data_IF_729519108595
#
_entry.id   IF_729519108595
#
_cell.length_a   1.000
_cell.length_b   1.000
_cell.length_c   1.000
_cell.angle_alpha   90.00
_cell.angle_beta   90.00
_cell.angle_gamma   90.00
#
_symmetry.space_group_name_H-M   'P 1'
#
loop_
_entity.id
_entity.type
_entity.pdbx_description
1 polymer ?
#
# COMPACT_ATOMS: atom_id res chain seq x y z
N UNK A 1 -2.36 -38.74 -32.53
CA UNK A 1 -2.73 -37.34 -31.74
C UNK A 1 -1.96 -37.51 -30.69
N UNK A 2 -0.98 -36.18 -31.15
CA UNK A 2 0.03 -35.68 -30.11
C UNK A 2 -0.17 -34.89 -29.29
N UNK A 3 -0.26 -35.43 -27.66
CA UNK A 3 -0.29 -34.86 -26.79
C UNK A 3 0.24 -34.15 -26.32
N UNK A 4 0.34 -32.38 -26.80
CA UNK A 4 0.90 -31.57 -26.10
C UNK A 4 1.14 -31.31 -24.52
N UNK A 5 2.20 -31.57 -24.04
CA UNK A 5 2.84 -31.27 -22.60
C UNK A 5 2.17 -29.99 -22.39
N UNK A 6 1.04 -29.86 -22.04
CA UNK A 6 1.14 -27.99 -21.09
C UNK A 6 1.81 -27.96 -19.75
N UNK A 7 3.04 -27.66 -19.71
CA UNK A 7 4.03 -27.04 -18.79
C UNK A 7 2.90 -26.12 -18.05
N UNK A 8 2.95 -26.12 -16.91
CA UNK A 8 2.18 -25.06 -15.82
C UNK A 8 2.67 -23.98 -16.00
N UNK A 9 2.05 -22.87 -16.64
CA UNK A 9 3.24 -21.24 -16.38
C UNK A 9 2.71 -20.72 -14.96
N UNK A 10 3.53 -20.58 -14.08
CA UNK A 10 3.41 -20.19 -12.94
C UNK A 10 3.03 -18.38 -12.90
N UNK A 11 1.31 -18.29 -12.20
CA UNK A 11 1.14 -16.71 -12.47
C UNK A 11 1.35 -16.22 -11.27
N UNK A 12 2.55 -15.01 -10.99
CA UNK A 12 2.80 -13.96 -9.47
C UNK A 12 1.38 -13.28 -9.73
N UNK A 13 0.61 -13.82 -8.44
CA UNK A 13 -0.42 -12.71 -8.51
C UNK A 13 -0.16 -11.99 -6.90
N UNK A 14 0.31 -10.46 -7.25
CA UNK A 14 0.16 -9.34 -5.94
C UNK A 14 -1.62 -9.18 -5.59
N UNK A 15 -1.90 -9.54 -4.35
CA UNK A 15 -3.23 -9.18 -4.25
C UNK A 15 -2.72 -7.45 -3.74
N UNK A 16 -3.60 -6.44 -4.58
CA UNK A 16 -3.49 -5.00 -4.28
C UNK A 16 -4.87 -4.84 -3.45
N UNK A 17 -4.86 -4.00 -2.81
CA UNK A 17 -6.02 -3.35 -1.86
C UNK A 17 -6.22 -2.09 -2.44
N UNK A 18 -7.18 -2.39 -3.72
CA UNK A 18 -6.71 -1.29 -4.76
C UNK A 18 -7.24 0.20 -3.94
N UNK A 19 -8.83 -0.10 -3.64
CA UNK A 19 -9.55 0.86 -2.56
C UNK A 19 -8.39 1.61 -1.49
N UNK A 20 -7.96 0.61 -0.84
CA UNK A 20 -6.93 1.29 0.36
C UNK A 20 -5.88 2.31 -0.88
N UNK A 21 -5.69 1.94 -1.86
CA UNK A 21 -4.33 2.85 -2.70
C UNK A 21 -5.68 4.04 -3.14
N UNK A 22 -6.37 3.62 -3.79
CA UNK A 22 -7.31 4.74 -3.69
C UNK A 22 -7.59 5.93 -2.88
N UNK A 23 -7.90 5.13 -1.69
CA UNK A 23 -8.23 6.21 -0.25
C UNK A 23 -7.11 6.73 -0.18
N UNK A 24 -5.42 6.33 -0.42
CA UNK A 24 -4.18 7.00 0.16
C UNK A 24 -3.90 8.17 -1.03
N UNK A 25 -4.10 7.91 -1.93
CA UNK A 25 -4.03 8.80 -3.61
C UNK A 25 -4.74 10.25 -3.16
N UNK A 26 -6.28 10.15 -2.95
CA UNK A 26 -7.18 11.17 -2.40
C UNK A 26 -6.71 11.57 -1.09
N UNK A 27 -5.80 11.64 -0.40
CA UNK A 27 -4.98 12.16 0.71
C UNK A 27 -3.59 12.52 0.10
N UNK A 28 -3.41 12.03 -1.16
CA UNK A 28 -1.96 13.07 -1.24
C UNK A 28 -1.32 14.20 -0.90
N UNK A 29 -0.35 14.70 -0.39
CA UNK A 29 0.12 15.77 0.05
C UNK A 29 -0.61 16.10 1.19
N UNK A 30 -1.62 15.51 2.11
CA UNK A 30 -1.98 15.93 3.45
C UNK A 30 -1.92 15.06 4.62
N UNK A 31 -1.78 15.39 5.39
CA UNK A 31 -1.65 14.82 6.74
C UNK A 31 -2.63 13.78 6.82
N UNK A 32 -1.65 13.07 7.43
CA UNK A 32 -2.93 11.68 7.86
C UNK A 32 -2.56 10.85 9.14
N UNK A 33 -3.41 10.10 9.84
CA UNK A 33 -2.78 9.24 11.17
C UNK A 33 -3.34 8.02 9.99
N UNK A 34 -2.36 6.86 10.29
CA UNK A 34 -2.38 5.52 9.94
C UNK A 34 -2.46 4.81 10.77
N UNK A 35 -3.15 3.83 11.56
CA UNK A 35 -2.65 2.72 12.08
C UNK A 35 -2.47 1.56 11.43
N UNK A 36 -1.37 1.28 11.86
CA UNK A 36 -0.88 -0.31 11.41
C UNK A 36 -0.99 -1.34 12.58
N UNK A 37 -0.55 -2.40 12.52
CA UNK A 37 -0.43 -3.89 13.09
C UNK A 37 0.38 -3.36 14.41
N UNK A 38 1.53 -2.26 14.14
CA UNK A 38 2.55 -2.47 15.37
C UNK A 38 2.38 -1.04 15.87
N UNK A 39 1.07 -0.09 15.70
CA UNK A 39 1.05 0.65 16.10
C UNK A 39 0.46 2.59 15.12
N UNK A 40 -0.06 3.43 15.75
CA UNK A 40 -0.19 4.59 15.07
C UNK A 40 1.13 5.19 14.13
N UNK A 41 1.15 5.63 13.14
CA UNK A 41 2.35 6.77 12.76
C UNK A 41 1.27 7.71 11.73
N UNK A 42 1.98 9.09 12.55
CA UNK A 42 1.17 10.59 11.61
C UNK A 42 2.28 10.84 10.74
N UNK A 43 1.81 11.51 9.73
CA UNK A 43 3.20 12.41 8.46
C UNK A 43 1.80 12.41 6.84
N UNK A 44 3.02 13.42 6.39
CA UNK A 44 1.68 13.61 5.25
C UNK A 44 2.37 12.46 4.11
N UNK A 45 1.05 12.16 3.38
CA UNK A 45 1.02 11.51 2.22
C UNK A 45 1.86 12.22 1.59
N UNK A 46 3.21 11.14 0.47
CA UNK A 46 4.54 12.11 -0.25
C UNK A 46 4.55 11.38 -1.18
N UNK A 47 3.96 9.91 -1.21
CA UNK A 47 4.07 9.15 -2.79
C UNK A 47 2.99 7.55 -2.33
N UNK A 48 2.66 6.94 -3.09
CA UNK A 48 1.46 5.73 -3.17
C UNK A 48 1.75 4.86 -4.47
N UNK A 49 2.22 3.76 -3.79
CA UNK A 49 2.53 2.83 -4.69
C UNK A 49 1.52 1.79 -4.28
N UNK A 50 1.65 0.69 -5.29
CA UNK A 50 0.59 -0.69 -4.98
C UNK A 50 0.75 -0.94 -3.65
N UNK A 51 1.25 -1.77 -2.97
CA UNK A 51 2.18 -2.42 -2.13
C UNK A 51 2.71 -1.95 -0.44
N UNK A 52 2.92 -0.02 -0.88
CA UNK A 52 3.05 0.62 0.00
C UNK A 52 2.63 2.21 0.27
N UNK A 53 2.52 3.19 0.84
CA UNK A 53 2.52 4.24 1.30
C UNK A 53 3.97 5.04 1.77
N UNK A 54 4.26 6.30 1.12
CA UNK A 54 5.34 7.07 1.68
C UNK A 54 4.82 8.05 2.66
N UNK A 55 5.32 8.26 3.95
CA UNK A 55 5.18 9.25 4.57
C UNK A 55 6.02 10.12 5.21
N UNK A 56 5.87 11.32 4.84
CA UNK A 56 7.15 12.40 5.59
C UNK A 56 6.64 12.57 7.14
N UNK A 57 7.18 12.29 7.73
CA UNK A 57 7.19 12.84 9.27
C UNK A 57 8.24 13.44 9.88
N UNK A 58 8.14 14.98 9.97
CA UNK A 58 9.27 15.98 10.48
C UNK A 58 10.50 15.56 9.21
N UNK A 59 10.60 15.62 7.93
CA UNK A 59 11.57 15.35 7.37
C UNK A 59 12.20 13.92 6.87
N UNK A 60 11.64 13.31 7.95
CA UNK A 60 11.60 11.81 7.89
C UNK A 60 10.51 11.04 6.84
N UNK A 61 11.45 10.16 6.14
CA UNK A 61 10.64 9.12 5.11
C UNK A 61 10.26 7.62 5.62
N UNK A 62 8.84 7.51 5.75
CA UNK A 62 8.83 6.26 6.24
C UNK A 62 7.51 5.55 5.00
N UNK A 63 8.37 4.37 4.56
CA UNK A 63 7.44 3.51 3.97
C UNK A 63 6.75 2.57 4.64
N UNK A 64 5.47 2.48 4.67
CA UNK A 64 4.53 1.79 5.18
C UNK A 64 3.94 0.82 4.35
N UNK A 65 3.92 -0.33 4.68
CA UNK A 65 3.16 -1.75 3.79
C UNK A 65 1.82 -1.54 3.45
N UNK A 66 0.98 -1.49 2.80
CA UNK A 66 -0.39 -0.76 2.81
C UNK A 66 -0.97 -2.63 3.17
N UNK A 67 -0.63 -3.76 3.20
CA UNK A 67 -1.54 -4.72 4.10
C UNK A 67 -1.14 -4.83 5.18
N UNK A 68 -0.45 -4.01 6.23
CA UNK A 68 0.05 -3.78 7.08
C UNK A 68 -0.97 -2.45 8.03
N UNK A 69 -1.81 -1.53 7.54
CA UNK A 69 -2.88 -0.36 7.58
C UNK A 69 -3.88 -1.09 8.18
N UNK A 70 -4.58 -0.86 9.06
CA UNK A 70 -5.96 -1.36 9.86
C UNK A 70 -6.91 -0.58 9.79
N UNK A 71 -6.68 0.93 9.59
CA UNK A 71 -7.46 2.22 9.31
C UNK A 71 -6.53 3.37 8.57
N UNK A 72 -6.96 4.73 8.03
CA UNK A 72 -6.72 5.61 7.66
C UNK A 72 -7.57 6.93 8.11
N UNK A 73 -7.07 7.35 9.21
CA UNK A 73 -7.61 8.94 9.48
C UNK A 73 -7.13 9.98 8.71
N UNK A 74 -7.93 10.77 8.10
CA UNK A 74 -7.68 11.75 7.21
C UNK A 74 -7.43 12.82 8.23
N UNK A 75 -6.58 14.12 8.18
CA UNK A 75 -7.00 15.14 9.32
C UNK A 75 -7.69 16.21 8.43
#
# INVERSE_FOLDING_TARGET
MHQMNQIPQSIIVYPVDAYVVETLKSVMGKQVVLETTRGGISGCVVDVKPDHVALDTRGRRFFVRICEIVWIMPE
#
